data_IF_780627509036
#
_entry.id   IF_780627509036
#
_cell.length_a   1.000
_cell.length_b   1.000
_cell.length_c   1.000
_cell.angle_alpha   90.00
_cell.angle_beta   90.00
_cell.angle_gamma   90.00
#
_symmetry.space_group_name_H-M   'P 1'
#
loop_
_entity.id
_entity.type
_entity.pdbx_description
1 polymer ?
#
# COMPACT_ATOMS: atom_id res chain seq x y z
N UNK A 1 23.15 -0.34 -1.61
CA UNK A 1 21.84 -0.32 -1.69
C UNK A 1 20.73 1.05 -1.66
N UNK A 2 19.88 0.86 -2.10
CA UNK A 2 19.25 2.73 -2.42
C UNK A 2 17.59 1.80 -1.36
N UNK A 3 17.23 2.68 -0.63
CA UNK A 3 15.88 2.36 0.19
C UNK A 3 15.30 3.35 -0.74
N UNK A 4 14.15 2.45 -0.74
CA UNK A 4 12.99 2.39 -1.95
C UNK A 4 11.88 3.08 -1.26
N UNK A 5 11.41 4.48 -1.35
CA UNK A 5 10.29 5.27 -1.15
C UNK A 5 9.17 4.64 -2.45
N UNK A 6 7.60 4.18 -1.89
CA UNK A 6 6.42 3.81 -2.84
C UNK A 6 5.36 4.34 -2.63
N UNK A 7 5.06 5.15 -3.29
CA UNK A 7 3.46 6.04 -2.96
C UNK A 7 2.88 5.67 -3.82
N UNK A 8 1.78 5.09 -3.49
CA UNK A 8 0.75 4.09 -3.57
C UNK A 8 -0.71 5.22 -3.29
N UNK A 9 -1.46 5.46 -4.85
CA UNK A 9 -2.77 6.11 -4.60
C UNK A 9 -3.93 5.37 -4.87
N UNK A 10 -4.64 5.39 -3.87
CA UNK A 10 -6.28 4.55 -4.21
C UNK A 10 -7.57 5.18 -4.38
N UNK A 11 -8.14 5.64 -5.71
CA UNK A 11 -9.64 6.08 -5.48
C UNK A 11 -10.39 5.25 -4.86
N UNK A 12 -11.25 4.91 -3.86
CA UNK A 12 -12.12 3.79 -3.41
C UNK A 12 -13.03 4.19 -4.21
N UNK A 13 -13.88 3.03 -4.92
CA UNK A 13 -15.24 3.35 -5.41
C UNK A 13 -16.16 3.16 -4.53
N UNK A 14 -17.21 4.70 -4.56
CA UNK A 14 -18.26 4.75 -3.64
C UNK A 14 -19.34 4.00 -2.83
N UNK A 15 -19.02 4.38 -1.64
CA UNK A 15 -19.60 2.61 -1.11
C UNK A 15 -18.79 2.09 -0.07
N UNK A 16 -17.59 1.63 -0.61
CA UNK A 16 -16.39 1.05 -0.31
C UNK A 16 -15.57 1.24 0.74
N UNK A 17 -15.61 2.62 1.09
CA UNK A 17 -14.30 3.38 2.07
C UNK A 17 -14.49 2.98 3.16
N UNK A 18 -15.46 2.20 4.24
CA UNK A 18 -15.15 1.52 5.15
C UNK A 18 -14.61 -0.11 5.01
N UNK A 19 -15.00 -0.54 4.36
CA UNK A 19 -14.16 -1.87 3.83
C UNK A 19 -12.25 -1.76 3.25
N UNK A 20 -12.77 -1.08 2.27
CA UNK A 20 -10.79 -0.37 2.05
C UNK A 20 -10.03 0.01 2.70
N UNK A 21 -10.56 0.93 3.99
CA UNK A 21 -9.46 0.97 4.87
C UNK A 21 -9.13 0.29 6.24
N UNK A 22 -10.43 -0.75 6.21
CA UNK A 22 -10.03 -2.03 6.94
C UNK A 22 -9.58 -3.15 6.84
N UNK A 23 -9.38 -3.20 5.21
CA UNK A 23 -8.32 -4.00 4.84
C UNK A 23 -7.07 -3.85 4.48
N UNK A 24 -7.16 -2.21 4.52
CA UNK A 24 -5.45 -1.63 4.49
C UNK A 24 -4.90 -1.36 5.87
N UNK A 25 -6.06 -1.41 6.66
CA UNK A 25 -5.33 -1.74 8.57
C UNK A 25 -4.57 -2.81 8.48
N UNK A 26 -5.08 -3.98 7.79
CA UNK A 26 -4.64 -5.41 8.16
C UNK A 26 -3.57 -5.80 7.24
N UNK A 27 -3.70 -5.11 6.06
CA UNK A 27 -1.99 -4.90 5.25
C UNK A 27 -1.30 -4.26 5.78
N UNK A 28 -1.23 -2.78 6.28
CA UNK A 28 -0.03 -2.38 7.06
C UNK A 28 0.48 -3.52 8.56
N UNK A 29 -0.09 -4.26 8.96
CA UNK A 29 -0.23 -4.72 9.80
C UNK A 29 1.09 -5.96 9.22
N UNK A 30 0.43 -6.78 8.56
CA UNK A 30 1.03 -7.31 8.17
C UNK A 30 2.43 -7.15 7.48
N UNK A 31 2.45 -5.98 6.16
CA UNK A 31 3.91 -6.01 5.19
C UNK A 31 4.83 -5.11 6.59
N UNK A 32 4.29 -4.77 7.69
CA UNK A 32 5.28 -4.44 8.63
C UNK A 32 6.06 -5.40 9.08
N UNK A 33 5.81 -6.88 8.78
CA UNK A 33 6.17 -7.75 9.67
C UNK A 33 7.60 -8.09 8.30
N UNK A 34 7.32 -7.66 7.25
CA UNK A 34 8.30 -7.93 6.57
C UNK A 34 9.75 -7.51 6.58
N UNK A 35 11.17 -8.59 6.48
CA UNK A 35 12.26 -8.22 6.79
C UNK A 35 12.61 -6.97 6.26
N UNK A 36 12.23 -6.39 5.56
CA UNK A 36 12.65 -5.35 4.03
C UNK A 36 11.65 -4.29 4.49
N UNK A 37 10.85 -4.39 5.00
CA UNK A 37 10.14 -2.96 4.98
C UNK A 37 10.11 -2.44 6.44
N UNK A 38 10.70 -1.00 6.41
CA UNK A 38 10.58 0.27 6.92
C UNK A 38 9.56 0.88 7.35
N UNK A 39 9.22 1.07 6.64
CA UNK A 39 7.40 1.80 7.08
C UNK A 39 6.32 1.60 6.08
N UNK A 40 5.18 1.37 6.81
CA UNK A 40 3.88 1.07 5.88
C UNK A 40 3.11 2.36 6.68
N UNK A 41 2.48 3.18 6.07
CA UNK A 41 1.39 4.22 6.95
C UNK A 41 0.46 4.69 5.38
N UNK A 42 -0.56 4.56 5.80
CA UNK A 42 -1.95 4.49 5.29
C UNK A 42 -2.74 6.33 5.59
N UNK A 43 -3.00 7.16 4.67
CA UNK A 43 -3.52 8.54 5.12
C UNK A 43 -4.32 8.50 3.60
N UNK A 44 -6.07 8.73 4.57
CA UNK A 44 -7.27 9.40 3.39
C UNK A 44 -6.90 11.00 3.68
N UNK A 45 -7.56 11.24 2.37
CA UNK A 45 -7.35 13.28 1.78
C UNK A 45 -8.51 13.30 2.95
N UNK A 46 -8.19 14.47 3.32
CA UNK A 46 -9.02 15.33 3.79
C UNK A 46 -10.36 15.93 3.51
N UNK A 47 -9.91 16.05 1.93
CA UNK A 47 -10.88 16.63 1.33
C UNK A 47 -11.65 15.76 0.33
N UNK A 48 -11.13 14.68 0.43
CA UNK A 48 -12.08 13.62 -0.47
C UNK A 48 -11.74 11.99 0.24
N UNK A 49 -12.49 11.47 1.22
CA UNK A 49 -12.57 10.24 1.76
C UNK A 49 -11.70 9.27 0.79
N UNK A 50 -12.68 9.41 -0.01
CA UNK A 50 -12.74 8.05 -1.18
C UNK A 50 -10.79 7.81 -1.98
N UNK A 51 -9.89 9.38 -1.47
CA UNK A 51 -8.80 9.10 -2.24
C UNK A 51 -7.62 8.54 -0.81
N UNK A 52 -7.06 7.96 -1.29
CA UNK A 52 -6.15 7.13 0.41
C UNK A 52 -5.01 7.22 -0.47
N UNK A 53 -3.73 7.13 0.20
CA UNK A 53 -2.48 7.22 0.05
C UNK A 53 -1.73 6.45 0.52
N UNK A 54 -0.54 5.55 0.17
CA UNK A 54 0.18 4.62 1.22
C UNK A 54 1.58 5.08 1.15
N UNK A 55 2.13 5.34 1.81
CA UNK A 55 3.36 5.42 1.91
C UNK A 55 4.32 4.46 2.54
N UNK A 56 4.99 3.86 1.23
CA UNK A 56 5.82 2.64 1.78
C UNK A 56 6.62 2.88 1.90
N UNK A 57 7.79 2.06 2.85
CA UNK A 57 9.38 2.08 2.61
C UNK A 57 10.30 1.25 2.74
N UNK A 58 11.09 0.72 1.77
CA UNK A 58 11.63 -0.71 1.99
C UNK A 58 13.26 -0.77 1.66
N UNK A 59 14.08 -1.46 2.27
CA UNK A 59 15.70 -1.76 2.14
C UNK A 59 15.95 -1.33 0.74
N UNK A 60 15.43 -1.90 -0.51
CA UNK A 60 15.28 -2.06 -2.01
C UNK A 60 14.42 -2.25 -2.45
N UNK A 61 14.78 -2.55 -3.94
CA UNK A 61 13.52 -2.98 -4.90
C UNK A 61 13.26 -4.02 -4.63
N UNK A 62 14.72 -5.01 -4.39
CA UNK A 62 13.91 -6.45 -4.59
C UNK A 62 13.38 -6.56 -2.99
N UNK A 63 13.17 -6.12 -1.94
CA UNK A 63 12.55 -5.96 -1.09
C UNK A 63 10.49 -5.91 -1.48
N UNK A 64 10.73 -4.59 -1.91
CA UNK A 64 9.67 -4.29 -2.49
C UNK A 64 8.81 -5.32 -3.01
N UNK A 65 9.91 -5.89 -4.14
CA UNK A 65 9.43 -7.13 -5.33
C UNK A 65 8.92 -8.36 -4.19
N UNK A 66 9.62 -8.51 -2.78
CA UNK A 66 9.39 -10.04 -2.14
C UNK A 66 7.98 -9.15 -1.42
N UNK A 67 7.83 -7.76 -1.50
CA UNK A 67 6.68 -7.66 -0.46
C UNK A 67 5.45 -8.02 -1.15
N UNK A 68 5.41 -7.78 -2.70
CA UNK A 68 4.47 -8.23 -4.03
C UNK A 68 4.02 -9.75 -4.19
N UNK A 69 4.88 -10.65 -3.59
CA UNK A 69 4.73 -11.85 -3.81
C UNK A 69 4.61 -12.77 -2.48
N UNK A 70 4.30 -11.42 -1.32
CA UNK A 70 3.52 -12.08 -0.45
C UNK A 70 2.21 -12.88 -0.07
N UNK A 71 1.55 -13.98 0.54
CA UNK A 71 0.46 -14.21 0.59
C UNK A 71 -0.51 -13.35 1.20
N UNK A 72 -0.12 -12.45 2.07
CA UNK A 72 -0.96 -11.02 2.74
C UNK A 72 -1.36 -9.95 1.42
N UNK A 73 -0.21 -10.01 0.53
CA UNK A 73 -0.17 -9.12 -0.65
C UNK A 73 -1.72 -9.57 -1.39
N UNK A 74 -1.60 -11.02 -1.96
CA UNK A 74 -2.31 -11.18 -2.94
C UNK A 74 -3.89 -11.07 -2.07
N UNK A 75 -3.92 -12.07 -0.81
CA UNK A 75 -5.17 -11.54 -0.49
C UNK A 75 -5.86 -10.60 0.27
N UNK A 76 -5.36 -9.41 0.50
CA UNK A 76 -5.58 -8.62 0.56
C UNK A 76 -5.80 -7.38 -0.45
N UNK A 77 -4.69 -7.37 -1.46
CA UNK A 77 -4.46 -6.22 -2.02
C UNK A 77 -5.44 -7.13 -3.56
N UNK A 78 -4.71 -7.62 -4.25
CA UNK A 78 -5.20 -8.22 -5.40
C UNK A 78 -6.92 -8.52 -5.34
N UNK A 79 -6.92 -9.25 -4.39
CA UNK A 79 -8.52 -10.21 -4.25
C UNK A 79 -9.30 -9.65 -3.74
N UNK A 80 -8.87 -8.59 -2.54
CA UNK A 80 -9.92 -8.19 -1.58
C UNK A 80 -9.97 -6.38 -2.14
N UNK A 81 -8.77 -5.37 -2.25
CA UNK A 81 -8.78 -4.19 -2.04
C UNK A 81 -9.29 -4.04 -3.94
N UNK A 82 -8.28 -4.33 -4.33
CA UNK A 82 -8.46 -3.73 -6.15
C UNK A 82 -10.17 -3.97 -6.81
N UNK A 83 -10.75 -5.46 -6.39
CA UNK A 83 -12.15 -5.04 -6.67
C UNK A 83 -12.86 -3.67 -6.24
N UNK A 84 -12.03 -2.91 -5.30
CA UNK A 84 -13.40 -1.96 -4.45
C UNK A 84 -12.84 -0.72 -5.10
N UNK A 85 -11.96 -0.69 -5.52
CA UNK A 85 -11.08 0.11 -6.08
C UNK A 85 -11.77 1.40 -8.07
N UNK A 86 -11.85 2.24 -7.66
CA UNK A 86 -11.93 2.31 -9.18
C UNK A 86 -10.50 3.12 -10.06
N UNK A 87 -9.32 3.47 -9.57
CA UNK A 87 -8.13 3.57 -9.59
C UNK A 87 -7.18 3.38 -8.51
N UNK A 88 -5.71 2.75 -9.13
CA UNK A 88 -4.90 2.28 -8.61
C UNK A 88 -3.47 2.81 -9.07
N UNK A 89 -2.96 3.82 -8.31
CA UNK A 89 -1.37 4.18 -9.28
C UNK A 89 -0.40 3.78 -8.06
N UNK A 90 0.67 3.15 -8.38
CA UNK A 90 1.84 3.41 -7.51
C UNK A 90 3.08 3.50 -8.63
N UNK A 91 4.09 4.57 -7.32
CA UNK A 91 5.11 5.05 -7.96
C UNK A 91 6.27 5.14 -7.02
N UNK A 92 7.33 4.28 -7.70
CA UNK A 92 8.29 3.90 -6.98
C UNK A 92 9.33 5.29 -7.24
N UNK A 93 10.79 5.74 -5.88
CA UNK A 93 11.40 6.49 -6.10
C UNK A 93 12.61 6.18 -4.96
N UNK A 94 13.64 6.35 -5.33
CA UNK A 94 15.07 5.90 -4.64
C UNK A 94 14.80 7.30 -3.76
N UNK A 95 15.21 6.60 -2.49
CA UNK A 95 14.79 7.49 -1.54
C UNK A 95 15.90 7.53 -0.46
N UNK A 96 17.24 7.12 -0.50
CA UNK A 96 18.56 6.78 -0.09
C UNK A 96 19.40 7.74 0.05
N UNK A 97 20.16 7.87 0.44
CA UNK A 97 21.27 8.46 0.33
C UNK A 97 22.25 8.64 1.47
#
# INVERSE_FOLDING_TARGET
>A
VTDVQVIARYTIAPGNEEAVLSLLRELAAAARTEPGNLGFEVAALVTDPRQVVLLERYVSRAAFEDHRTTPHFKRLVLEQIVPLLDSRVVELFDAGE
#
